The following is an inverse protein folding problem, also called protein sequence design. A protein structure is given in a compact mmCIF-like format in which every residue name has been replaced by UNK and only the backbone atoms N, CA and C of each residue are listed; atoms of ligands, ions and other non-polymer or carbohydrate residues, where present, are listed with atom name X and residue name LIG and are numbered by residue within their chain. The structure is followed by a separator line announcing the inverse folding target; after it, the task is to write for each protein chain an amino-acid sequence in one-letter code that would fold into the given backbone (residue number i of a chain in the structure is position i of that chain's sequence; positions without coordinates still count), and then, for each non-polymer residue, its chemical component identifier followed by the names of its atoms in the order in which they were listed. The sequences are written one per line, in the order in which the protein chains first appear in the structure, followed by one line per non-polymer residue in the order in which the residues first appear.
data_IF_354041737497
#
_entry.id   IF_354041737497
#
_cell.length_a   1.000
_cell.length_b   1.000
_cell.length_c   1.000
_cell.angle_alpha   90.00
_cell.angle_beta   90.00
_cell.angle_gamma   90.00
#
_symmetry.space_group_name_H-M   'P 1'
#
loop_
_entity.id
_entity.type
_entity.pdbx_description
1 polymer ?
#
# COMPACT_ATOMS: atom_id res chain seq x y z
N UNK A 1 38.16 6.60 32.11
CA UNK A 1 37.21 6.58 30.69
C UNK A 1 36.24 5.76 30.37
N UNK A 2 34.95 6.49 30.87
CA UNK A 2 33.77 5.17 31.05
C UNK A 2 33.46 4.43 29.63
N UNK A 3 34.11 3.59 29.61
CA UNK A 3 33.21 2.49 28.24
C UNK A 3 31.81 2.77 28.19
N UNK A 4 31.44 3.59 27.04
CA UNK A 4 30.10 3.61 27.10
C UNK A 4 29.95 2.11 26.46
N UNK A 5 29.03 1.70 27.24
CA UNK A 5 28.71 0.02 26.95
C UNK A 5 26.86 0.17 25.95
N UNK A 6 26.88 0.41 24.83
CA UNK A 6 25.62 0.33 23.79
C UNK A 6 24.88 -0.96 24.58
N UNK A 7 23.54 -0.34 24.74
CA UNK A 7 23.14 -1.61 24.87
C UNK A 7 23.05 -2.46 23.67
N UNK A 8 22.96 -3.54 24.02
CA UNK A 8 22.86 -4.85 23.19
C UNK A 8 21.68 -4.44 22.34
N UNK A 9 21.67 -4.85 20.81
CA UNK A 9 20.49 -4.25 19.81
C UNK A 9 19.71 -5.89 20.56
N UNK A 10 18.57 -5.41 20.90
CA UNK A 10 17.32 -6.44 20.69
C UNK A 10 16.82 -7.04 19.59
N UNK A 11 16.90 -8.30 19.27
CA UNK A 11 16.13 -8.59 18.47
C UNK A 11 14.84 -8.24 18.20
N UNK A 12 14.45 -7.60 16.85
CA UNK A 12 12.89 -7.21 16.90
C UNK A 12 12.05 -9.26 17.16
N UNK A 13 11.05 -8.71 17.73
CA UNK A 13 9.97 -10.10 18.36
C UNK A 13 9.60 -10.64 17.14
N UNK A 14 9.09 -11.83 16.96
CA UNK A 14 8.77 -11.83 16.12
C UNK A 14 6.86 -12.04 16.21
N UNK A 15 6.59 -12.00 15.07
CA UNK A 15 4.74 -12.35 15.41
C UNK A 15 4.18 -12.94 13.76
N UNK A 16 3.85 -13.96 14.12
CA UNK A 16 3.07 -15.04 13.34
C UNK A 16 1.34 -14.14 12.63
N UNK A 17 1.32 -14.04 11.65
CA UNK A 17 0.09 -13.55 11.29
C UNK A 17 -0.98 -14.62 11.08
N UNK A 18 -2.19 -14.17 11.29
CA UNK A 18 -3.40 -15.23 11.00
C UNK A 18 -4.09 -15.26 9.75
N UNK A 19 -4.75 -16.33 8.97
CA UNK A 19 -5.61 -16.39 7.69
C UNK A 19 -6.58 -15.73 8.34
N UNK A 20 -7.78 -14.85 7.81
CA UNK A 20 -8.34 -14.39 8.08
C UNK A 20 -9.49 -14.71 6.92
N UNK A 21 -9.44 -14.74 5.84
CA UNK A 21 -9.92 -15.38 4.98
C UNK A 21 -8.94 -15.53 3.43
N UNK A 22 -9.77 -15.67 2.59
CA UNK A 22 -9.17 -15.98 1.32
C UNK A 22 -10.01 -15.95 -0.16
N UNK A 23 -9.69 -16.08 -0.98
CA UNK A 23 -10.43 -15.50 -2.37
C UNK A 23 -11.15 -17.12 -2.86
N UNK A 24 -12.38 -17.01 -2.45
CA UNK A 24 -13.58 -18.09 -3.11
C UNK A 24 -13.32 -18.71 -4.20
N UNK A 25 -13.58 -20.14 -4.15
CA UNK A 25 -12.79 -20.79 -5.46
C UNK A 25 -13.87 -20.29 -6.66
N UNK A 26 -15.29 -19.65 -5.83
CA UNK A 26 -16.04 -19.30 -7.74
C UNK A 26 -15.73 -17.89 -8.28
N UNK A 27 -14.58 -17.75 -7.34
CA UNK A 27 -14.11 -15.99 -7.38
C UNK A 27 -12.73 -16.38 -8.23
N UNK A 28 -11.65 -17.67 -8.10
CA UNK A 28 -10.67 -18.07 -8.67
C UNK A 28 -10.72 -17.94 -10.50
N UNK A 29 -10.04 -17.29 -11.04
CA UNK A 29 -9.38 -17.60 -12.68
C UNK A 29 -8.50 -17.87 -13.19
N UNK A 30 -7.91 -19.64 -13.11
CA UNK A 30 -7.05 -19.98 -13.59
C UNK A 30 -7.02 -20.14 -15.51
N UNK A 31 -6.21 -18.83 -15.37
CA UNK A 31 -6.05 -18.59 -16.75
C UNK A 31 -4.81 -17.11 -16.55
N UNK A 32 -3.71 -17.13 -17.83
CA UNK A 32 -2.82 -15.95 -18.40
C UNK A 32 -4.06 -14.91 -18.16
N UNK A 33 -3.42 -13.47 -17.59
CA UNK A 33 -3.79 -12.87 -17.70
C UNK A 33 -2.72 -11.60 -18.73
N UNK A 34 -3.04 -9.92 -19.13
CA UNK A 34 -1.96 -9.51 -19.35
C UNK A 34 -1.35 -9.10 -18.54
N UNK A 35 -1.55 -8.99 -17.17
CA UNK A 35 -1.01 -8.53 -15.90
C UNK A 35 0.28 -9.94 -15.87
N UNK A 36 -0.24 -11.05 -15.90
CA UNK A 36 0.84 -12.49 -15.61
C UNK A 36 1.91 -12.68 -16.58
N UNK A 37 0.99 -12.09 -17.83
CA UNK A 37 2.38 -11.94 -19.17
C UNK A 37 3.38 -11.11 -18.94
N UNK A 38 3.29 -10.21 -18.27
CA UNK A 38 4.21 -9.22 -17.98
C UNK A 38 5.04 -9.15 -16.26
N UNK A 39 3.65 -9.76 -15.47
CA UNK A 39 4.93 -9.84 -14.29
C UNK A 39 5.25 -11.07 -13.82
N UNK A 40 4.55 -12.33 -14.66
CA UNK A 40 4.91 -13.71 -13.94
C UNK A 40 5.29 -14.32 -15.05
N UNK A 41 5.84 -13.88 -16.27
CA UNK A 41 6.17 -14.85 -17.47
C UNK A 41 5.25 -15.17 -17.83
N UNK A 42 3.69 -15.15 -18.38
CA UNK A 42 3.01 -15.67 -18.71
C UNK A 42 2.41 -17.04 -17.68
N UNK A 43 2.97 -17.34 -16.44
CA UNK A 43 2.34 -17.89 -16.04
C UNK A 43 0.70 -18.03 -15.42
N UNK A 44 0.00 -19.14 -15.16
CA UNK A 44 -1.69 -18.49 -14.73
C UNK A 44 -1.54 -17.97 -13.66
N UNK A 45 -2.44 -16.91 -13.37
CA UNK A 45 -2.32 -16.62 -11.89
C UNK A 45 -4.01 -16.43 -11.58
N UNK A 46 -4.49 -16.83 -10.95
CA UNK A 46 -5.94 -16.68 -10.45
C UNK A 46 -6.50 -15.94 -9.68
N UNK A 47 -5.82 -15.07 -9.46
CA UNK A 47 -5.75 -13.98 -8.63
C UNK A 47 -4.79 -13.44 -8.04
N UNK A 48 -4.52 -12.01 -8.11
CA UNK A 48 -3.92 -11.29 -7.25
C UNK A 48 -3.66 -9.88 -6.64
N UNK A 49 -4.24 -10.58 -5.40
CA UNK A 49 -4.88 -9.25 -4.17
C UNK A 49 -3.33 -8.56 -4.05
N UNK A 50 -4.12 -6.85 -3.68
CA UNK A 50 -3.40 -5.63 -3.32
C UNK A 50 -3.92 -4.80 -2.90
N UNK A 51 -3.83 -3.58 -2.47
CA UNK A 51 -4.54 -2.14 -2.17
C UNK A 51 -5.57 -2.49 -1.02
N UNK A 52 -5.09 -2.96 0.30
CA UNK A 52 -6.97 -3.43 1.45
C UNK A 52 -6.45 -1.55 1.51
N UNK A 53 -8.29 -1.58 1.91
CA UNK A 53 -8.65 -0.38 2.76
C UNK A 53 -9.95 -0.56 3.14
N UNK A 54 -10.34 0.26 4.07
CA UNK A 54 -11.29 0.16 5.22
C UNK A 54 -12.15 1.27 3.96
N UNK A 55 -13.67 0.66 3.95
CA UNK A 55 -14.89 1.91 3.77
C UNK A 55 -15.73 1.22 3.91
N UNK A 56 -17.01 2.03 4.88
CA UNK A 56 -18.36 1.83 5.57
C UNK A 56 -18.15 0.36 5.93
N UNK A 57 -17.07 0.40 7.02
CA UNK A 57 -17.11 -1.28 8.18
C UNK A 57 -16.53 -2.18 7.23
N UNK A 58 -16.35 -2.59 5.38
CA UNK A 58 -16.33 -3.14 4.85
C UNK A 58 -14.07 -3.18 4.47
N UNK A 59 -13.70 -4.38 4.26
CA UNK A 59 -12.53 -4.49 3.85
C UNK A 59 -12.88 -4.62 2.12
N UNK A 60 -12.15 -3.35 1.75
CA UNK A 60 -12.00 -3.57 -0.13
C UNK A 60 -10.15 -4.35 -0.52
N UNK A 61 -10.24 -5.17 -1.17
CA UNK A 61 -8.91 -5.03 -2.08
C UNK A 61 -8.69 -5.16 -3.43
N UNK A 62 -8.19 -5.31 -3.91
CA UNK A 62 -7.91 -5.20 -5.82
C UNK A 62 -7.43 -6.22 -5.96
N UNK A 63 -7.90 -7.02 -7.16
CA UNK A 63 -7.37 -8.11 -8.09
C UNK A 63 -6.90 -7.54 -9.21
N UNK A 64 -5.67 -7.27 -9.09
CA UNK A 64 -4.96 -6.46 -10.48
C UNK A 64 -5.20 -7.78 -11.67
N UNK A 65 -4.67 -8.92 -11.59
CA UNK A 65 -4.90 -10.09 -12.53
C UNK A 65 -6.02 -9.81 -12.89
N UNK A 66 -7.19 -9.31 -12.57
CA UNK A 66 -8.48 -9.67 -13.74
C UNK A 66 -9.04 -8.33 -13.58
N UNK A 67 -8.69 -7.08 -13.07
CA UNK A 67 -9.60 -5.84 -13.23
C UNK A 67 -10.69 -5.80 -11.83
N UNK A 68 -10.07 -6.66 -10.97
CA UNK A 68 -11.45 -6.59 -10.42
C UNK A 68 -11.13 -5.37 -8.94
N UNK A 69 -12.25 -5.36 -8.49
CA UNK A 69 -12.34 -4.86 -6.60
C UNK A 69 -13.01 -5.69 -5.68
N UNK A 70 -12.48 -6.29 -5.38
CA UNK A 70 -13.67 -7.01 -4.23
C UNK A 70 -13.73 -6.35 -2.73
N UNK A 71 -15.26 -6.67 -2.07
CA UNK A 71 -15.69 -6.29 -1.19
C UNK A 71 -15.91 -7.44 -0.28
N UNK A 72 -15.31 -7.18 1.05
CA UNK A 72 -15.18 -8.29 2.18
C UNK A 72 -15.85 -7.84 3.36
N UNK A 73 -16.54 -8.49 3.97
CA UNK A 73 -18.00 -8.20 5.07
C UNK A 73 -17.06 -8.73 6.36
N UNK A 74 -16.43 -7.70 7.19
CA UNK A 74 -15.27 -8.09 8.31
C UNK A 74 -16.21 -9.01 9.51
N UNK A 75 -17.41 -9.63 9.09
CA UNK A 75 -18.37 -10.02 10.40
C UNK A 75 -18.53 -11.56 9.64
N UNK A 76 -18.83 -11.87 8.40
CA UNK A 76 -18.99 -12.58 7.99
C UNK A 76 -18.16 -13.35 6.99
N UNK A 77 -17.23 -12.48 6.49
CA UNK A 77 -15.73 -13.23 5.99
C UNK A 77 -16.55 -13.29 4.51
N UNK A 78 -17.74 -12.91 3.70
CA UNK A 78 -18.30 -13.09 2.69
C UNK A 78 -17.48 -12.26 1.95
N UNK A 79 -17.56 -12.69 0.54
CA UNK A 79 -16.35 -11.77 -0.23
C UNK A 79 -17.51 -11.28 -1.35
N UNK A 80 -17.90 -9.99 -2.04
CA UNK A 80 -18.42 -9.66 -3.22
C UNK A 80 -17.15 -9.22 -4.16
N UNK A 81 -17.29 -9.79 -5.39
CA UNK A 81 -16.95 -8.77 -6.36
C UNK A 81 -17.55 -7.45 -6.30
N UNK A 82 -17.03 -6.40 -6.08
CA UNK A 82 -17.68 -5.29 -6.00
C UNK A 82 -17.85 -4.48 -6.75
N UNK A 83 -16.77 -4.79 -8.08
CA UNK A 83 -16.49 -4.13 -9.59
C UNK A 83 -15.84 -4.97 -10.27
N UNK A 84 -16.17 -4.98 -11.31
CA UNK A 84 -15.27 -5.57 -12.60
C UNK A 84 -15.30 -4.36 -14.24
N UNK A 85 -13.91 -4.28 -14.72
CA UNK A 85 -13.41 -3.54 -15.47
C UNK A 85 -12.34 -3.74 -16.08
N UNK A 86 -12.08 -3.15 -17.39
CA UNK A 86 -10.96 -3.39 -18.06
C UNK A 86 -10.29 -2.16 -17.96
N UNK A 87 -9.25 -2.83 -16.13
CA UNK A 87 -8.03 -2.00 -15.96
C UNK A 87 -7.22 -3.01 -15.05
N UNK A 88 -6.14 -2.76 -14.51
CA UNK A 88 -5.72 -3.25 -13.30
C UNK A 88 -5.05 -2.27 -11.95
N UNK A 89 -6.09 -2.53 -11.44
CA UNK A 89 -6.64 -1.87 -10.03
C UNK A 89 -5.47 -2.53 -9.17
N UNK A 90 -4.86 -1.63 -8.40
CA UNK A 90 -3.58 -2.23 -7.69
C UNK A 90 -3.73 -1.42 -6.62
N UNK A 91 -3.39 -0.14 -5.74
CA UNK A 91 -3.32 0.39 -4.77
C UNK A 91 -4.47 0.80 -4.75
N UNK A 92 -5.16 1.43 -3.44
CA UNK A 92 -6.06 2.28 -2.86
C UNK A 92 -6.09 3.11 -2.06
N UNK A 93 -6.77 4.05 -1.43
CA UNK A 93 -6.66 4.99 -0.53
C UNK A 93 -8.46 5.23 -0.47
N UNK A 94 -8.73 5.40 0.57
CA UNK A 94 -10.28 6.37 0.87
C UNK A 94 -9.93 7.83 0.74
N UNK A 95 -11.19 8.71 0.35
CA UNK A 95 -10.67 10.12 0.43
C UNK A 95 -11.80 10.33 1.47
N UNK A 96 -11.81 10.58 2.67
CA UNK A 96 -12.83 11.00 3.42
C UNK A 96 -13.98 12.18 3.09
N UNK A 97 -13.16 13.42 2.64
CA UNK A 97 -14.04 14.72 2.93
C UNK A 97 -14.62 14.53 1.58
N UNK A 98 -13.91 13.78 0.13
CA UNK A 98 -14.50 13.06 -0.81
C UNK A 98 -15.71 12.25 -1.09
N UNK A 99 -15.84 11.02 0.06
CA UNK A 99 -16.08 10.13 0.07
C UNK A 99 -15.99 9.17 -1.50
N UNK A 100 -15.07 9.13 -1.65
CA UNK A 100 -14.41 8.46 -3.03
C UNK A 100 -13.36 7.26 -2.62
N UNK A 101 -13.64 6.03 -3.28
CA UNK A 101 -12.13 4.85 -3.12
C UNK A 101 -11.13 5.86 -4.00
N UNK A 102 -10.05 6.07 -4.17
CA UNK A 102 -8.96 5.97 -5.25
C UNK A 102 -8.48 5.37 -5.51
N UNK A 103 -7.88 5.32 -6.65
CA UNK A 103 -7.12 3.64 -7.27
C UNK A 103 -6.43 4.52 -8.00
N UNK A 104 -5.00 3.58 -8.03
CA UNK A 104 -4.08 3.33 -8.27
C UNK A 104 -3.76 2.58 -9.68
N UNK A 105 -4.62 2.57 -10.73
CA UNK A 105 -4.41 1.41 -12.03
C UNK A 105 -3.68 1.31 -13.13
N UNK A 106 -2.93 0.76 -12.72
CA UNK A 106 -1.68 -0.03 -14.01
C UNK A 106 -1.81 0.55 -14.91
N UNK A 107 -2.91 0.28 -16.11
CA UNK A 107 -3.54 0.45 -17.33
C UNK A 107 -3.99 2.00 -17.40
N UNK A 108 -5.39 2.07 -16.47
CA UNK A 108 -5.86 3.74 -16.45
C UNK A 108 -5.45 5.40 -15.48
N UNK A 109 -4.21 5.10 -14.75
CA UNK A 109 -3.95 6.30 -14.09
C UNK A 109 -4.55 6.09 -12.95
N UNK A 110 -5.15 7.45 -12.34
CA UNK A 110 -5.68 7.38 -11.05
C UNK A 110 -6.93 7.65 -11.42
N UNK A 111 -7.73 7.07 -10.80
CA UNK A 111 -9.27 6.78 -11.07
C UNK A 111 -10.11 7.26 -9.52
N UNK A 112 -10.96 7.38 -9.40
CA UNK A 112 -11.91 7.55 -8.38
C UNK A 112 -13.48 6.16 -8.88
N UNK A 113 -13.75 5.55 -7.28
CA UNK A 113 -14.87 5.01 -7.66
C UNK A 113 -15.88 5.32 -6.13
N UNK A 114 -16.88 6.10 -6.82
CA UNK A 114 -17.82 6.05 -5.65
C UNK A 114 -18.48 4.61 -5.42
N UNK A 115 -18.16 4.86 -3.86
CA UNK A 115 -18.46 3.15 -2.78
C UNK A 115 -19.93 2.89 -2.88
N UNK A 116 -21.18 4.43 -2.58
CA UNK A 116 -22.62 4.14 -3.40
C UNK A 116 -23.02 3.68 -4.05
N UNK A 117 -22.64 4.54 -5.70
CA UNK A 117 -23.36 4.42 -6.89
C UNK A 117 -22.67 3.54 -7.90
N UNK A 118 -21.33 3.00 -7.67
CA UNK A 118 -20.47 2.52 -8.12
C UNK A 118 -20.40 2.81 -9.68
N UNK A 119 -20.02 4.26 -9.50
CA UNK A 119 -19.70 5.49 -10.67
C UNK A 119 -17.87 4.98 -10.73
N UNK A 120 -17.48 4.79 -11.63
CA UNK A 120 -16.13 4.82 -11.65
C UNK A 120 -15.95 6.05 -12.81
N UNK A 121 -15.10 6.80 -12.39
CA UNK A 121 -14.24 7.66 -12.80
C UNK A 121 -12.48 8.11 -13.04
N UNK A 122 -12.18 8.52 -14.36
CA UNK A 122 -10.59 8.86 -14.59
C UNK A 122 -10.52 10.32 -13.90
N UNK A 123 -9.47 10.26 -12.74
CA UNK A 123 -8.97 11.80 -12.27
C UNK A 123 -7.91 12.26 -13.27
N UNK A 124 -6.69 11.12 -13.68
CA UNK A 124 -5.45 11.62 -14.18
C UNK A 124 -4.99 10.37 -14.77
N UNK A 125 -5.06 10.60 -16.49
CA UNK A 125 -4.17 9.07 -17.53
C UNK A 125 -3.09 9.72 -17.66
N UNK A 126 -2.10 10.61 -17.67
CA UNK A 126 -1.04 11.19 -18.52
C UNK A 126 -0.71 12.67 -17.46
N UNK A 127 0.58 12.69 -17.88
CA UNK A 127 1.51 13.60 -17.42
C UNK A 127 2.31 14.86 -18.13
N UNK A 128 1.59 16.01 -18.47
CA UNK A 128 2.26 16.41 -19.97
C UNK A 128 2.43 15.74 -20.63
N UNK A 129 1.10 15.10 -21.34
CA UNK A 129 1.28 14.15 -22.37
C UNK A 129 1.97 13.15 -22.82
N UNK A 130 2.26 12.81 -21.48
CA UNK A 130 2.82 11.24 -21.68
C UNK A 130 1.70 10.58 -20.36
N UNK A 131 1.51 9.24 -21.03
CA UNK A 131 0.46 8.22 -20.06
C UNK A 131 1.80 8.16 -18.68
N UNK A 132 0.88 7.64 -17.86
CA UNK A 132 1.99 7.34 -16.72
C UNK A 132 2.31 5.70 -17.34
N UNK A 133 3.57 5.14 -16.61
CA UNK A 133 3.98 4.19 -16.73
C UNK A 133 3.85 3.37 -16.09
N UNK A 134 2.26 3.76 -14.96
CA UNK A 134 1.48 2.35 -14.47
C UNK A 134 1.73 2.93 -12.87
N UNK A 135 0.93 3.82 -12.57
CA UNK A 135 0.77 3.63 -11.30
C UNK A 135 0.78 2.20 -10.54
N UNK A 136 1.13 2.30 -9.06
CA UNK A 136 1.31 1.52 -8.33
C UNK A 136 0.62 1.78 -6.70
N UNK A 137 0.69 2.63 -5.95
CA UNK A 137 -0.20 2.39 -4.76
C UNK A 137 -0.10 4.66 -4.45
N UNK A 138 -1.01 4.76 -3.83
CA UNK A 138 -1.35 5.92 -3.43
C UNK A 138 -2.07 6.43 -1.77
N UNK A 139 -1.70 7.29 -1.76
CA UNK A 139 -2.06 7.94 -0.09
C UNK A 139 -2.65 9.05 -0.46
N UNK A 140 -3.89 9.63 0.66
CA UNK A 140 -4.08 11.22 0.59
C UNK A 140 -3.74 12.16 1.81
N UNK A 141 -3.14 13.45 1.74
CA UNK A 141 -2.52 13.85 2.36
C UNK A 141 -3.20 14.84 3.53
N UNK A 142 -3.35 15.23 4.83
CA UNK A 142 -4.27 16.16 5.29
C UNK A 142 -4.54 17.23 4.56
N UNK A 143 -3.94 17.71 3.73
CA UNK A 143 -4.20 18.51 2.35
C UNK A 143 -5.31 18.33 1.44
N UNK A 144 -5.11 17.04 1.24
CA UNK A 144 -6.49 16.68 0.64
C UNK A 144 -6.02 16.27 -0.70
N UNK A 145 -4.33 16.16 -1.27
CA UNK A 145 -4.17 15.95 -1.60
C UNK A 145 -3.72 14.69 -2.21
N UNK A 146 -3.68 13.78 -3.56
CA UNK A 146 -3.16 12.61 -3.80
C UNK A 146 -1.78 12.53 -4.12
N UNK A 147 -1.32 11.79 -3.36
CA UNK A 147 -0.05 11.39 -3.49
C UNK A 147 -0.10 9.25 -3.73
N UNK A 148 1.25 9.63 -5.52
CA UNK A 148 1.05 8.59 -5.84
C UNK A 148 2.28 7.83 -6.34
N UNK A 149 2.96 6.88 -6.42
CA UNK A 149 3.65 6.33 -7.13
C UNK A 149 3.24 5.97 -8.37
N UNK A 150 4.40 6.04 -9.35
CA UNK A 150 4.07 5.76 -11.03
C UNK A 150 5.46 4.76 -11.23
N UNK A 151 5.12 3.68 -10.75
CA UNK A 151 6.42 2.54 -11.09
C UNK A 151 7.33 1.69 -12.03
N UNK A 152 6.23 2.00 -13.37
CA UNK A 152 7.01 1.98 -14.19
C UNK A 152 7.63 0.45 -14.72
N UNK A 153 7.60 -0.57 -13.24
CA UNK A 153 8.43 -1.76 -13.26
C UNK A 153 9.85 -1.17 -13.74
N UNK A 154 10.61 -0.08 -13.20
CA UNK A 154 11.62 0.18 -13.71
C UNK A 154 12.70 -0.41 -12.58
N UNK A 155 14.15 -0.63 -13.07
CA UNK A 155 15.11 -1.63 -12.07
C UNK A 155 16.38 -0.44 -12.10
N UNK A 156 17.10 -0.87 -10.81
CA UNK A 156 18.55 -0.03 -10.72
C UNK A 156 19.07 0.26 -12.14
N UNK A 157 18.80 -0.35 -13.51
CA UNK A 157 19.79 0.06 -14.15
C UNK A 157 18.97 1.09 -15.42
N UNK A 158 17.40 1.71 -14.62
CA UNK A 158 16.97 2.39 -15.60
C UNK A 158 15.79 2.88 -14.35
N UNK A 159 15.75 3.65 -13.61
CA UNK A 159 14.89 3.68 -12.43
C UNK A 159 14.02 4.80 -12.63
N UNK A 160 13.87 5.11 -14.09
CA UNK A 160 12.62 5.79 -14.80
C UNK A 160 11.59 6.09 -13.57
N UNK A 161 11.10 5.17 -12.71
CA UNK A 161 9.92 5.61 -11.81
C UNK A 161 9.73 6.97 -11.10
N UNK A 162 8.76 7.54 -10.57
CA UNK A 162 8.40 8.76 -10.34
C UNK A 162 7.25 8.81 -8.81
N UNK A 163 7.37 9.68 -8.53
CA UNK A 163 6.22 10.28 -7.24
C UNK A 163 6.19 11.53 -7.60
N UNK A 164 4.61 11.62 -7.17
CA UNK A 164 3.61 13.13 -8.13
C UNK A 164 2.91 12.91 -6.16
N UNK A 165 2.63 14.49 -6.85
CA UNK A 165 1.35 14.80 -5.73
C UNK A 165 0.52 15.56 -6.98
N UNK A 166 -0.75 15.36 -6.24
CA UNK A 166 -1.88 15.97 -7.80
C UNK A 166 -3.32 16.62 -6.45
N UNK A 167 -3.42 17.96 -6.41
CA UNK A 167 -4.14 18.77 -5.80
C UNK A 167 -5.74 18.90 -6.90
N UNK A 168 -6.33 18.21 -6.10
CA UNK A 168 -7.73 17.72 -6.98
C UNK A 168 -8.69 19.23 -6.82
N UNK A 169 -8.18 20.04 -5.83
CA UNK A 169 -9.10 21.26 -6.21
C UNK A 169 -8.71 21.97 -7.27
N UNK A 170 -7.44 22.00 -7.54
CA UNK A 170 -6.46 23.25 -8.34
C UNK A 170 -6.19 22.14 -9.73
N UNK A 171 -6.81 21.15 -9.69
CA UNK A 171 -5.87 20.11 -10.67
C UNK A 171 -4.14 20.23 -11.11
N UNK A 172 -3.53 20.63 -9.73
CA UNK A 172 -2.41 20.74 -10.52
C UNK A 172 -1.50 19.84 -10.03
N UNK A 173 -0.67 19.42 -10.53
CA UNK A 173 -0.05 17.86 -10.86
C UNK A 173 1.65 18.35 -10.74
N UNK A 174 2.62 17.87 -9.34
CA UNK A 174 3.58 18.39 -9.15
C UNK A 174 4.41 16.86 -9.35
N UNK A 175 5.71 16.54 -9.59
CA UNK A 175 6.84 15.68 -9.40
C UNK A 175 7.16 15.51 -8.09
N UNK A 176 7.30 14.97 -7.31
CA UNK A 176 7.96 14.96 -6.09
C UNK A 176 9.48 14.32 -5.53
N UNK A 177 9.35 13.47 -7.00
CA UNK A 177 10.51 12.56 -6.76
C UNK A 177 11.07 11.93 -8.48
N UNK A 178 11.95 11.78 -8.55
CA UNK A 178 12.42 11.18 -10.25
C UNK A 178 13.50 10.11 -9.92
N UNK A 179 13.77 9.12 -10.89
CA UNK A 179 15.04 8.23 -10.36
C UNK A 179 14.16 7.07 -9.45
N UNK A 180 13.23 7.03 -9.59
CA UNK A 180 12.98 5.90 -8.30
C UNK A 180 12.85 4.75 -9.27
N UNK A 181 13.79 3.33 -8.41
CA UNK A 181 13.87 2.32 -8.79
C UNK A 181 12.48 1.33 -8.30
N UNK A 182 11.20 1.32 -9.07
CA UNK A 182 10.45 0.91 -8.70
C UNK A 182 9.84 1.29 -7.39
N UNK A 183 9.12 2.47 -7.70
CA UNK A 183 8.21 3.15 -6.33
C UNK A 183 7.25 2.45 -6.22
N UNK A 184 7.07 2.04 -5.24
CA UNK A 184 6.12 1.45 -4.99
C UNK A 184 4.76 1.96 -3.71
N UNK A 185 4.61 0.95 -2.34
CA UNK A 185 3.95 2.11 -1.39
C UNK A 185 4.24 3.09 -0.74
N UNK A 186 3.49 4.16 -0.45
CA UNK A 186 4.21 5.52 0.19
C UNK A 186 2.94 5.48 1.15
N UNK A 187 3.81 5.91 2.37
CA UNK A 187 3.19 6.99 3.59
C UNK A 187 3.75 7.93 4.09
N UNK A 188 2.80 9.09 4.61
CA UNK A 188 3.96 10.32 5.77
C UNK A 188 4.11 9.57 6.75
N UNK A 189 5.06 10.53 7.26
CA UNK A 189 4.57 10.21 8.76
C UNK A 189 3.84 11.09 9.51
N UNK A 190 3.17 10.81 10.93
CA UNK A 190 2.39 11.57 11.45
C UNK A 190 1.99 13.23 11.26
N UNK A 191 3.60 13.99 11.24
CA UNK A 191 3.02 14.91 11.32
C UNK A 191 3.42 15.75 9.86
N UNK A 192 3.05 14.68 8.71
CA UNK A 192 3.18 14.72 7.16
C UNK A 192 4.06 15.57 6.87
N UNK A 193 5.71 15.88 7.30
CA UNK A 193 6.97 16.40 7.14
C UNK A 193 7.80 15.35 6.29
N UNK A 194 7.73 14.21 5.91
CA UNK A 194 8.17 13.25 5.35
C UNK A 194 7.14 12.06 4.73
N UNK A 195 7.51 12.23 3.36
CA UNK A 195 6.40 10.76 2.81
C UNK A 195 7.86 9.48 2.64
N UNK A 196 7.33 8.61 3.18
CA UNK A 196 8.10 7.56 2.78
C UNK A 196 7.83 6.55 1.90
N UNK A 197 8.55 6.25 0.83
CA UNK A 197 8.65 5.77 -0.11
C UNK A 197 8.69 4.33 -0.72
N UNK A 198 8.41 2.86 -1.12
CA UNK A 198 9.42 1.89 -1.09
C UNK A 198 9.61 1.35 -2.44
N UNK A 199 10.87 1.56 -2.08
CA UNK A 199 11.69 1.31 -3.55
C UNK A 199 12.13 -0.25 -3.59
N UNK A 200 11.21 -0.85 -4.20
CA UNK A 200 11.05 -2.18 -4.37
C UNK A 200 12.62 -2.90 -4.91
N UNK A 201 13.00 -2.26 -5.87
CA UNK A 201 14.28 -2.74 -6.80
C UNK A 201 15.55 -2.32 -6.29
N UNK A 202 15.78 -1.01 -5.39
CA UNK A 202 16.04 -0.88 -4.17
C UNK A 202 16.34 -1.37 -2.94
N UNK A 203 15.11 -2.10 -2.96
CA UNK A 203 15.43 -2.75 -1.59
C UNK A 203 15.26 -2.29 -0.21
N UNK A 204 15.08 -1.16 -0.62
CA UNK A 204 14.69 0.29 0.40
C UNK A 204 13.64 0.90 0.73
N UNK A 205 13.61 1.39 1.75
CA UNK A 205 12.43 2.69 1.89
C UNK A 205 13.02 4.24 2.30
N UNK A 206 12.65 4.92 0.79
CA UNK A 206 13.13 6.24 1.03
C UNK A 206 12.28 7.10 1.85
N UNK A 207 13.22 8.38 2.31
CA UNK A 207 12.30 9.29 3.06
C UNK A 207 12.47 10.45 2.72
N UNK A 208 11.29 11.25 1.96
CA UNK A 208 11.29 12.42 1.01
C UNK A 208 10.68 13.54 2.01
N UNK A 209 11.83 14.50 2.82
CA UNK A 209 10.80 15.75 3.19
C UNK A 209 10.18 16.43 2.67
N UNK A 210 8.83 17.03 2.70
CA UNK A 210 7.82 17.46 2.50
C UNK A 210 7.79 18.78 2.92
N UNK A 211 7.70 20.02 1.98
CA UNK A 211 8.23 21.19 2.88
C UNK A 211 6.14 21.67 2.92
N UNK A 212 6.01 22.80 3.80
CA UNK A 212 4.57 23.09 3.69
C UNK A 212 3.91 23.88 2.37
N UNK A 213 4.28 23.98 1.82
CA UNK A 213 4.64 24.75 -0.07
C UNK A 213 4.40 23.16 -1.10
N UNK A 214 4.66 22.31 -0.55
CA UNK A 214 4.48 21.22 -1.32
C UNK A 214 5.55 20.54 -1.98
N UNK A 215 6.89 21.66 -1.63
CA UNK A 215 7.67 21.15 -2.35
C UNK A 215 8.89 19.86 -1.93
N UNK A 216 9.95 19.29 -2.33
CA UNK A 216 10.47 18.25 -2.02
C UNK A 216 12.51 18.52 -1.85
N UNK A 217 12.87 18.27 -0.89
CA UNK A 217 15.16 18.50 -0.53
C UNK A 217 15.07 17.12 -1.24
N UNK A 218 16.19 17.07 -0.25
CA UNK A 218 17.44 15.58 -0.02
C UNK A 218 16.71 14.19 0.34
N UNK A 219 16.20 13.89 -0.89
CA UNK A 219 15.55 12.08 -0.34
C UNK A 219 16.82 11.13 0.23
N UNK A 220 16.66 10.69 1.41
CA UNK A 220 17.69 9.69 1.73
C UNK A 220 17.16 8.27 2.20
N UNK A 221 17.78 7.53 2.95
CA UNK A 221 17.45 6.13 3.06
C UNK A 221 16.98 5.86 4.36
N UNK A 222 15.99 4.99 4.84
CA UNK A 222 15.33 5.40 6.06
C UNK A 222 15.53 3.36 6.24
N UNK A 223 15.48 2.94 5.55
CA UNK A 223 15.48 1.20 6.01
C UNK A 223 16.00 0.75 4.78
N UNK A 224 16.55 -0.40 5.02
CA UNK A 224 17.55 -1.32 3.75
C UNK A 224 17.01 -2.88 3.95
N UNK A 225 16.71 -3.68 2.86
CA UNK A 225 16.52 -5.18 3.17
C UNK A 225 17.06 -5.92 2.23
N UNK A 226 16.86 -7.63 2.29
CA UNK A 226 17.78 -8.17 1.74
C UNK A 226 17.11 -9.27 0.87
N UNK A 227 17.32 -9.85 -0.14
CA UNK A 227 16.51 -11.32 -0.93
C UNK A 227 16.23 -10.10 -2.02
N UNK A 228 15.75 -11.24 -2.94
CA UNK A 228 15.29 -10.86 -4.36
C UNK A 228 13.85 -10.08 -4.68
N UNK A 229 12.90 -9.44 -3.38
CA UNK A 229 11.77 -8.92 -3.13
C UNK A 229 12.40 -7.25 -2.82
N UNK A 230 11.36 -6.89 -2.46
CA UNK A 230 12.20 -5.26 -1.70
C UNK A 230 10.40 -4.88 -0.94
N UNK A 231 10.36 -3.66 -0.69
CA UNK A 231 9.84 -3.14 0.03
C UNK A 231 8.14 -3.03 -1.04
N UNK A 232 7.15 -3.20 -0.74
CA UNK A 232 5.64 -3.26 -1.60
C UNK A 232 4.73 -2.36 -0.96
N UNK A 233 3.77 -2.64 -0.30
CA UNK A 233 3.10 -1.65 0.79
C UNK A 233 2.85 -1.26 2.16
N UNK A 234 2.95 -0.41 2.49
CA UNK A 234 3.38 0.34 4.01
C UNK A 234 2.29 1.15 4.58
N UNK A 235 2.30 1.24 6.74
CA UNK A 235 1.28 1.49 6.95
C UNK A 235 1.80 2.28 8.21
N UNK A 236 1.53 3.01 8.79
CA UNK A 236 1.47 3.64 10.28
C UNK A 236 1.03 3.19 11.35
N UNK A 237 1.47 2.53 12.78
CA UNK A 237 0.61 3.18 14.02
C UNK A 237 0.21 4.49 14.34
N UNK A 238 -0.77 4.59 15.83
CA UNK A 238 -0.69 5.55 16.34
C UNK A 238 1.30 6.37 17.17
N UNK A 239 1.40 5.00 17.18
CA UNK A 239 2.89 5.03 17.92
C UNK A 239 3.62 5.95 16.54
N UNK A 240 3.55 5.79 15.48
CA UNK A 240 4.21 6.24 14.22
C UNK A 240 5.39 5.29 13.78
N UNK A 241 4.84 4.09 14.44
CA UNK A 241 5.65 2.46 13.58
C UNK A 241 5.56 2.41 12.50
N UNK A 242 6.41 2.34 11.02
CA UNK A 242 6.28 1.85 9.70
C UNK A 242 6.31 0.50 9.49
N UNK A 243 5.38 0.12 9.30
CA UNK A 243 5.24 -1.39 8.83
C UNK A 243 5.10 -1.22 7.38
N UNK A 244 6.34 -2.00 6.82
CA UNK A 244 6.57 -2.26 5.20
C UNK A 244 6.17 -4.14 5.50
N UNK A 245 5.46 -4.22 3.98
CA UNK A 245 5.43 -5.66 3.58
C UNK A 245 6.95 -5.67 3.04
N UNK A 246 7.54 -6.64 2.57
CA UNK A 246 8.82 -6.81 2.11
C UNK A 246 8.37 -8.26 1.26
N UNK A 247 8.29 -8.73 0.08
CA UNK A 247 7.69 -9.24 -0.77
C UNK A 247 8.89 -10.62 -1.02
N UNK A 248 8.66 -11.85 -1.88
CA UNK A 248 9.24 -12.74 -1.45
C UNK A 248 10.10 -13.08 -0.78
N UNK A 249 10.09 -12.58 0.77
CA UNK A 249 10.54 -13.24 2.09
C UNK A 249 9.05 -13.61 3.12
N UNK A 250 8.33 -12.91 2.40
CA UNK A 250 7.36 -13.17 3.60
C UNK A 250 7.04 -12.72 4.91
N UNK A 251 7.85 -11.48 5.01
CA UNK A 251 8.39 -10.63 6.34
C UNK A 251 7.30 -8.86 6.02
N UNK A 252 6.81 -8.88 6.78
CA UNK A 252 6.37 -7.39 7.19
C UNK A 252 7.37 -7.10 8.01
N UNK A 253 8.61 -5.61 8.14
CA UNK A 253 8.90 -5.06 9.62
C UNK A 253 8.57 -4.07 9.98
N UNK A 254 8.43 -3.57 11.11
CA UNK A 254 8.15 -3.01 11.60
C UNK A 254 9.57 -2.43 12.57
N UNK A 255 9.27 -0.76 12.05
CA UNK A 255 10.06 -0.04 12.72
C UNK A 255 9.90 1.26 13.41
N UNK A 256 10.43 1.74 14.34
CA UNK A 256 10.19 2.87 14.63
C UNK A 256 10.22 4.27 14.19
N UNK A 257 9.67 5.64 14.86
CA UNK A 257 9.54 6.77 13.83
C UNK A 257 11.34 6.93 13.37
N UNK A 258 12.30 6.54 14.26
CA UNK A 258 13.94 6.83 14.02
C UNK A 258 14.08 5.89 13.34
N UNK A 259 13.64 4.64 12.90
CA UNK A 259 14.23 3.84 11.72
C UNK A 259 14.91 2.22 12.86
N UNK A 260 14.68 2.57 13.99
CA UNK A 260 15.00 0.94 14.80
C UNK A 260 13.96 -0.06 14.48
N UNK A 261 14.39 -1.01 13.99
CA UNK A 261 13.69 -2.50 14.15
C UNK A 261 12.98 -2.24 15.60
N UNK A 262 11.65 -2.58 15.52
CA UNK A 262 10.74 -2.94 16.30
C UNK A 262 9.78 -4.58 16.50
N UNK A 263 9.90 -4.79 15.77
CA UNK A 263 9.16 -6.27 15.23
C UNK A 263 9.54 -6.72 13.72
N UNK A 264 9.05 -8.34 13.83
CA UNK A 264 8.67 -8.64 12.23
C UNK A 264 7.25 -9.26 12.64
N UNK A 265 6.24 -9.12 11.41
CA UNK A 265 5.53 -10.28 11.48
C UNK A 265 5.43 -11.29 10.41
N UNK A 266 5.52 -12.30 10.37
CA UNK A 266 5.56 -13.47 9.23
C UNK A 266 4.56 -14.01 8.78
N UNK A 267 4.46 -14.44 7.51
CA UNK A 267 3.55 -15.13 6.95
C UNK A 267 3.37 -16.29 8.25
N UNK A 268 2.20 -17.46 8.31
CA UNK A 268 1.91 -18.53 8.60
C UNK A 268 1.84 -19.45 7.66
N UNK A 269 2.66 -20.80 8.39
CA UNK A 269 2.49 -21.80 7.64
C UNK A 269 1.26 -22.24 6.51
N UNK A 270 1.81 -22.52 5.33
CA UNK A 270 0.83 -22.69 4.38
C UNK A 270 -0.17 -21.49 3.61
N UNK A 271 0.80 -20.84 4.00
CA UNK A 271 0.72 -19.33 2.88
C UNK A 271 1.70 -18.94 2.35
N UNK A 272 1.55 -18.26 1.22
CA UNK A 272 2.61 -17.82 0.42
C UNK A 272 3.68 -16.52 0.97
N UNK A 273 4.48 -16.20 0.33
CA UNK A 273 5.83 -15.50 0.89
C UNK A 273 5.39 -14.11 0.13
N UNK A 274 4.40 -13.50 -0.42
CA UNK A 274 3.91 -12.34 -1.13
C UNK A 274 2.85 -11.53 -0.51
N UNK A 275 3.35 -11.59 1.01
CA UNK A 275 2.56 -10.34 1.69
C UNK A 275 3.12 -9.04 0.76
N UNK A 276 1.58 -8.29 -0.18
CA UNK A 276 1.98 -7.27 -0.95
C UNK A 276 1.89 -6.07 -0.10
N UNK A 277 0.50 -6.01 0.72
CA UNK A 277 0.01 -4.57 0.97
C UNK A 277 -0.95 -4.67 2.67
N UNK A 278 -1.30 -3.66 3.03
CA UNK A 278 -1.55 -3.66 4.45
C UNK A 278 -2.77 -2.56 4.48
N UNK A 279 -3.55 -2.50 5.88
CA UNK A 279 -3.99 -1.68 6.09
C UNK A 279 -4.90 -2.01 7.40
N UNK A 280 -5.35 -0.81 8.29
CA UNK A 280 -6.05 -1.15 9.76
C UNK A 280 -7.73 -1.52 9.63
N UNK A 281 -8.02 -2.06 10.65
CA UNK A 281 -9.47 -1.98 10.82
C UNK A 281 -9.93 -0.35 11.51
N UNK A 282 -11.13 0.00 10.89
CA UNK A 282 -11.47 1.27 11.44
C UNK A 282 -11.47 1.42 12.95
N UNK A 283 -11.24 2.60 13.09
CA UNK A 283 -10.81 3.48 14.52
C UNK A 283 -12.35 3.89 14.48
N UNK A 284 -13.56 3.09 15.18
CA UNK A 284 -14.64 3.93 15.58
C UNK A 284 -14.63 4.31 16.81
N UNK A 285 -15.36 4.80 17.44
CA UNK A 285 -16.38 5.21 17.95
C UNK A 285 -18.07 5.09 17.23
N UNK A 286 -18.42 3.77 17.32
CA UNK A 286 -19.60 2.87 16.67
C UNK A 286 -19.66 2.13 15.58
N UNK A 287 -18.62 1.16 15.48
CA UNK A 287 -18.48 0.14 14.54
C UNK A 287 -17.55 -1.15 14.99
N UNK A 288 -18.00 -2.26 15.16
CA UNK A 288 -16.79 -3.09 16.14
C UNK A 288 -15.47 -3.58 15.70
N UNK A 289 -14.47 -2.92 16.49
CA UNK A 289 -13.54 -2.46 16.34
C UNK A 289 -12.84 -1.55 17.13
N UNK A 290 -11.54 -2.11 17.91
CA UNK A 290 -10.83 -0.95 18.96
C UNK A 290 -9.61 -0.35 17.90
N UNK A 291 -9.61 -0.60 16.65
CA UNK A 291 -8.90 0.01 15.45
C UNK A 291 -7.50 -0.59 15.74
N UNK A 292 -7.34 -1.77 16.11
CA UNK A 292 -5.67 -2.16 16.51
C UNK A 292 -5.69 -3.56 15.71
N UNK A 293 -6.32 -3.98 14.79
CA UNK A 293 -6.09 -5.14 13.78
C UNK A 293 -5.88 -4.56 12.57
N UNK A 294 -4.53 -5.10 11.83
CA UNK A 294 -3.68 -5.22 10.63
C UNK A 294 -4.45 -6.01 9.71
N UNK A 295 -5.06 -5.84 8.60
CA UNK A 295 -5.43 -6.99 7.91
C UNK A 295 -4.02 -6.34 6.59
N UNK A 296 -3.89 -7.87 6.26
CA UNK A 296 -2.37 -7.75 4.80
C UNK A 296 -3.12 -8.93 3.74
N UNK A 297 -3.04 -7.87 2.38
CA UNK A 297 -3.33 -8.88 1.37
C UNK A 297 -2.13 -9.80 0.77
N UNK A 298 -1.77 -11.08 0.72
CA UNK A 298 -0.96 -12.07 0.72
C UNK A 298 -1.26 -13.13 -1.27
N UNK A 299 -1.29 -12.20 -2.00
CA UNK A 299 -0.83 -12.66 -3.55
C UNK A 299 -0.97 -13.85 -3.80
N UNK A 300 0.33 -15.08 -3.20
CA UNK A 300 1.02 -15.90 -4.12
C UNK A 300 -0.53 -17.40 -3.97
N UNK A 301 -1.03 -17.03 -2.47
CA UNK A 301 -2.00 -17.86 -2.44
C UNK A 301 -3.72 -17.03 -2.19
N UNK A 302 -3.54 -16.32 -2.28
CA UNK A 302 -4.68 -15.19 -2.85
C UNK A 302 -5.45 -14.94 -1.74
N UNK A 303 -4.50 -14.66 -0.02
CA UNK A 303 -5.22 -14.90 0.76
C UNK A 303 -5.20 -13.24 1.87
N UNK A 304 -6.09 -12.95 2.57
CA UNK A 304 -6.54 -11.88 3.30
C UNK A 304 -5.65 -12.49 4.61
N UNK A 305 -4.81 -12.09 5.64
CA UNK A 305 -4.30 -12.01 6.82
C UNK A 305 -4.73 -11.22 7.49
N UNK A 306 -4.51 -11.94 8.94
CA UNK A 306 -4.68 -10.46 9.88
C UNK A 306 -3.61 -10.55 11.38
N UNK A 307 -3.51 -9.03 11.82
CA UNK A 307 -2.67 -9.13 13.18
C UNK A 307 -3.22 -8.19 13.97
N UNK A 308 -3.22 -8.70 15.38
CA UNK A 308 -3.57 -7.76 16.37
C UNK A 308 -2.32 -6.96 16.61
N UNK A 309 -2.90 -6.19 16.80
CA UNK A 309 -1.52 -5.18 17.33
C UNK A 309 -1.88 -4.27 18.72
N UNK A 310 -0.84 -3.85 19.38
CA UNK A 310 -0.99 -3.46 20.78
C UNK A 310 -1.60 -1.31 20.52
N UNK A 311 -1.41 -1.28 18.95
CA UNK A 311 -1.07 0.51 19.37
C UNK A 311 -2.01 0.29 18.10
N UNK A 312 -3.06 1.02 18.09
CA UNK A 312 -3.84 1.22 17.43
C UNK A 312 -3.64 1.87 15.88
N UNK A 313 -4.08 1.56 14.49
CA UNK A 313 -3.52 2.16 13.50
C UNK A 313 -4.19 3.77 13.08
N UNK A 314 -3.38 3.87 12.52
CA UNK A 314 -3.09 5.31 11.66
C UNK A 314 -3.06 5.42 10.40
N UNK A 315 -4.39 5.52 9.61
CA UNK A 315 -4.87 6.00 8.30
C UNK A 315 -4.69 7.17 7.82
N UNK A 316 -3.66 8.23 8.14
CA UNK A 316 -3.46 9.71 7.60
C UNK A 316 -4.01 10.42 8.39
N UNK A 317 -3.61 11.88 8.36
CA UNK A 317 -3.89 12.80 8.84
C UNK A 317 -5.34 13.17 8.42
N UNK A 318 -5.95 12.84 7.56
CA UNK A 318 -6.71 13.80 6.89
C UNK A 318 -8.39 12.90 7.48
N UNK A 319 -7.99 11.36 8.18
CA UNK A 319 -9.43 10.76 8.70
C UNK A 319 -9.34 11.59 10.58
N UNK A 320 -8.45 12.59 11.05
CA UNK A 320 -8.85 12.18 12.35
C UNK A 320 -9.24 14.19 12.22
N UNK A 321 -8.88 15.19 11.36
CA UNK A 321 -9.32 16.44 11.16
C UNK A 321 -10.60 16.54 10.87
N UNK A 322 -11.34 17.35 11.59
CA UNK A 322 -12.79 17.82 11.50
C UNK A 322 -12.80 18.85 10.13
#
# INVERSE_FOLDING_TARGET
MATATFPPISQPESIVAEKFTEVPHEHRRNKISLFSHSHNKGKIMDSFLEGPIMVNGKLFVTDIAHGRIFAIDLATKEWTCFIEYDGQPNGMAYHPKRKLILIADRKKGVLSLDPETKFLDTILDSFNGQPFLGPNDLVVGGDGAIYFTDQGMTGLHEPVGRVFRHDPETGKTDVLLRNGPSPNGLMFDKEEGVLFVGMTRDNSVWHVPIFPDGTTQRAGRFSSYYGLGGPDGMTLDCDGNLFICVVRIGTIFVHKPDGTPLARIVMPEGVGVMGTNLTWSPNTDGGEGEGDTLYITESASGTVLSVKWHTKGWLGKIYYEK
#
